data_IF_940568468206
#
_entry.id   IF_940568468206
#
_cell.length_a   1.000
_cell.length_b   1.000
_cell.length_c   1.000
_cell.angle_alpha   90.00
_cell.angle_beta   90.00
_cell.angle_gamma   90.00
#
_symmetry.space_group_name_H-M   'P 1'
#
loop_
_entity.id
_entity.type
_entity.pdbx_description
1 polymer ?
#
# COMPACT_ATOMS: atom_id res chain seq x y z
N UNK A 1 23.53 7.38 22.65
CA UNK A 1 21.79 6.46 22.32
C UNK A 1 21.63 6.68 20.86
N UNK A 2 22.60 6.78 20.12
CA UNK A 2 21.93 7.05 18.53
C UNK A 2 21.71 5.41 17.87
N UNK A 3 22.25 4.58 17.95
CA UNK A 3 21.66 3.52 17.15
C UNK A 3 20.33 2.86 17.27
N UNK A 4 20.07 2.59 18.75
CA UNK A 4 18.59 2.39 19.14
C UNK A 4 17.58 2.81 18.18
N UNK A 5 17.74 3.98 18.77
CA UNK A 5 16.35 4.86 17.65
C UNK A 5 16.68 4.88 16.09
N UNK A 6 17.63 4.93 15.35
CA UNK A 6 17.61 4.50 13.75
C UNK A 6 16.92 2.91 13.54
N UNK A 7 17.71 1.61 13.98
CA UNK A 7 17.14 0.28 14.35
C UNK A 7 15.38 0.30 14.78
N UNK A 8 14.60 0.93 15.67
CA UNK A 8 13.40 1.51 15.79
C UNK A 8 12.67 1.65 14.55
N UNK A 9 13.81 2.76 14.00
CA UNK A 9 12.66 3.61 12.62
C UNK A 9 12.83 2.69 11.77
N UNK A 10 14.01 1.95 11.47
CA UNK A 10 13.91 1.02 10.27
C UNK A 10 12.94 -0.72 10.63
N UNK A 11 12.64 -0.53 11.44
CA UNK A 11 11.91 -1.99 11.79
C UNK A 11 10.41 -1.66 11.68
N UNK A 12 9.93 -0.45 12.07
CA UNK A 12 8.90 0.46 11.52
C UNK A 12 8.18 0.74 10.39
N UNK A 13 9.22 1.02 9.69
CA UNK A 13 9.05 0.64 8.02
C UNK A 13 8.93 -0.26 7.57
N UNK A 14 9.76 -0.92 7.83
CA UNK A 14 9.66 -2.74 7.53
C UNK A 14 8.09 -3.25 7.74
N UNK A 15 8.09 -3.16 8.94
CA UNK A 15 6.34 -3.63 9.60
C UNK A 15 5.54 -2.99 8.83
N UNK A 16 5.78 -1.51 8.46
CA UNK A 16 4.64 -0.67 7.26
C UNK A 16 4.46 -1.62 5.50
N UNK A 17 5.54 -1.65 4.89
CA UNK A 17 6.09 -2.19 3.91
C UNK A 17 5.59 -3.89 3.96
N UNK A 18 5.63 -4.73 4.88
CA UNK A 18 5.05 -5.81 5.01
C UNK A 18 3.43 -5.67 4.86
N UNK A 19 3.10 -5.00 5.66
CA UNK A 19 1.57 -4.70 5.70
C UNK A 19 1.06 -4.33 4.74
N UNK A 20 1.85 -3.58 4.02
CA UNK A 20 1.38 -2.62 2.40
C UNK A 20 1.62 -3.92 1.42
N UNK A 21 2.65 -4.94 1.91
CA UNK A 21 2.61 -5.89 0.40
C UNK A 21 1.64 -6.88 0.71
N UNK A 22 0.86 -7.43 2.18
CA UNK A 22 -0.17 -7.95 1.92
C UNK A 22 -1.33 -7.64 2.22
N UNK A 23 -1.48 -6.33 2.21
CA UNK A 23 -2.91 -5.23 1.69
C UNK A 23 -3.14 -5.60 -0.18
N UNK A 24 -1.80 -5.58 -0.49
CA UNK A 24 -2.12 -5.11 -1.98
C UNK A 24 -2.25 -6.71 -2.77
N UNK A 25 -1.24 -7.91 -1.59
CA UNK A 25 -1.29 -9.29 -2.45
C UNK A 25 -2.97 -9.74 -2.07
N UNK A 26 -4.15 -9.51 -1.13
CA UNK A 26 -4.86 -9.63 -0.79
C UNK A 26 -5.76 -8.85 -1.93
N UNK A 27 -5.85 -7.53 -2.17
CA UNK A 27 -6.37 -6.92 -3.00
C UNK A 27 -6.44 -7.43 -4.63
N UNK A 28 -4.81 -7.75 -4.86
CA UNK A 28 -4.86 -8.37 -6.20
C UNK A 28 -5.47 -9.71 -6.33
N UNK A 29 -5.94 -10.37 -5.82
CA UNK A 29 -6.53 -11.74 -5.37
C UNK A 29 -8.03 -11.65 -5.43
N UNK A 30 -8.52 -10.28 -4.89
CA UNK A 30 -9.93 -9.74 -4.99
C UNK A 30 -10.54 -9.33 -6.54
N UNK A 31 -9.27 -8.75 -6.83
CA UNK A 31 -9.23 -8.33 -8.63
C UNK A 31 -9.62 -9.21 -9.74
N UNK A 32 -8.76 -10.32 -9.35
CA UNK A 32 -8.47 -11.54 -9.91
C UNK A 32 -9.36 -12.19 -10.21
N UNK A 33 -10.17 -12.61 -8.80
CA UNK A 33 -11.60 -13.55 -8.79
C UNK A 33 -12.73 -12.52 -9.12
N UNK A 34 -12.93 -11.05 -9.56
CA UNK A 34 -13.84 -10.34 -10.00
C UNK A 34 -13.98 -10.22 -11.44
N UNK A 35 -12.48 -10.49 -11.94
CA UNK A 35 -13.02 -10.79 -13.50
C UNK A 35 -11.39 -11.74 -13.87
N UNK A 36 -11.40 -13.21 -13.76
CA UNK A 36 -10.19 -13.71 -14.17
C UNK A 36 -9.34 -13.60 -15.32
N UNK A 37 -10.03 -12.97 -16.46
CA UNK A 37 -9.39 -12.42 -17.43
C UNK A 37 -8.47 -11.42 -17.52
N UNK A 38 -8.29 -10.66 -16.29
CA UNK A 38 -6.89 -9.92 -15.99
C UNK A 38 -6.08 -9.96 -16.32
N UNK A 39 -4.94 -9.41 -17.03
CA UNK A 39 -3.42 -9.74 -16.89
C UNK A 39 -3.14 -8.89 -15.92
N UNK A 40 -1.96 -9.44 -15.19
CA UNK A 40 -0.90 -9.44 -14.24
C UNK A 40 -0.99 -7.52 -14.56
N UNK A 41 -0.94 -6.94 -15.07
CA UNK A 41 -0.46 -5.52 -15.87
C UNK A 41 -1.24 -4.80 -15.57
N UNK A 42 -2.88 -5.08 -15.74
CA UNK A 42 -4.24 -4.81 -15.27
C UNK A 42 -4.38 -4.96 -13.90
N UNK A 43 -3.60 -5.61 -12.91
CA UNK A 43 -4.06 -5.96 -11.79
C UNK A 43 -2.76 -4.55 -11.20
N UNK A 44 -1.92 -4.65 -11.37
CA UNK A 44 -0.64 -3.79 -10.99
C UNK A 44 -1.49 -2.25 -11.16
N UNK A 45 -2.28 -1.86 -12.38
CA UNK A 45 -2.81 -0.31 -12.32
C UNK A 45 -3.49 -0.02 -11.80
N UNK A 46 -4.63 -0.77 -11.57
CA UNK A 46 -5.79 -1.25 -10.48
C UNK A 46 -5.45 -1.21 -9.53
N UNK A 47 -3.97 -1.58 -8.83
CA UNK A 47 -3.61 -1.23 -7.43
C UNK A 47 -2.93 0.40 -7.27
N UNK A 48 -1.99 0.85 -8.58
CA UNK A 48 -1.74 1.74 -8.11
C UNK A 48 -2.52 2.85 -8.25
N UNK A 49 -3.79 2.99 -9.09
CA UNK A 49 -4.91 4.45 -9.12
C UNK A 49 -5.20 3.69 -7.62
N UNK A 50 -5.28 2.69 -6.92
CA UNK A 50 -6.15 2.51 -5.79
C UNK A 50 -4.91 3.28 -4.25
N UNK A 51 -3.96 3.04 -4.43
CA UNK A 51 -3.04 3.53 -4.22
C UNK A 51 -2.28 5.49 -4.22
N UNK A 52 -2.90 5.57 -5.32
CA UNK A 52 -3.04 6.98 -5.91
C UNK A 52 -4.10 7.71 -4.87
N UNK A 53 -5.20 7.02 -5.09
CA UNK A 53 -6.81 7.66 -4.49
C UNK A 53 -6.15 7.92 -3.25
N UNK A 54 -5.76 6.96 -2.45
CA UNK A 54 -5.99 6.80 -1.05
C UNK A 54 -4.87 8.18 -0.60
N UNK A 55 -3.58 8.25 -1.26
CA UNK A 55 -2.74 9.36 -0.96
C UNK A 55 -3.93 10.86 -1.22
N UNK A 56 -4.49 10.57 -2.31
CA UNK A 56 -5.42 11.98 -2.23
C UNK A 56 -6.37 12.23 -1.15
N UNK A 57 -6.70 11.54 -1.08
CA UNK A 57 -7.70 11.14 0.45
C UNK A 57 -6.86 11.97 1.75
N UNK A 58 -6.12 10.80 1.78
CA UNK A 58 -4.71 11.07 2.93
C UNK A 58 -4.77 12.83 3.04
N UNK A 59 -3.89 13.55 1.71
CA UNK A 59 -3.60 14.20 1.93
C UNK A 59 -5.14 15.41 2.14
N UNK A 60 -6.06 15.20 1.70
CA UNK A 60 -7.41 16.10 1.45
C UNK A 60 -7.48 16.06 3.37
N UNK A 61 -7.55 14.71 3.80
CA UNK A 61 -7.73 15.14 5.44
C UNK A 61 -7.29 15.69 6.43
N UNK A 62 -5.70 15.47 5.73
CA UNK A 62 -4.16 16.20 6.83
C UNK A 62 -4.42 17.95 6.52
N UNK A 63 -5.11 18.24 4.97
CA UNK A 63 -5.06 19.89 4.98
C UNK A 63 -6.57 20.17 5.73
N UNK A 64 -7.32 19.35 6.10
CA UNK A 64 -8.44 20.02 6.71
C UNK A 64 -8.56 19.52 8.29
N UNK A 65 -7.02 19.70 8.64
CA UNK A 65 -6.76 19.80 10.46
C UNK A 65 -5.99 20.75 10.74
#
# INVERSE_FOLDING_TARGET
MSSSLAAMSESLLNAEIAAGKRCAARRAAELRSEDPSRSAEQIVDLLRDGADAAEAEFRRVRDLG
#
